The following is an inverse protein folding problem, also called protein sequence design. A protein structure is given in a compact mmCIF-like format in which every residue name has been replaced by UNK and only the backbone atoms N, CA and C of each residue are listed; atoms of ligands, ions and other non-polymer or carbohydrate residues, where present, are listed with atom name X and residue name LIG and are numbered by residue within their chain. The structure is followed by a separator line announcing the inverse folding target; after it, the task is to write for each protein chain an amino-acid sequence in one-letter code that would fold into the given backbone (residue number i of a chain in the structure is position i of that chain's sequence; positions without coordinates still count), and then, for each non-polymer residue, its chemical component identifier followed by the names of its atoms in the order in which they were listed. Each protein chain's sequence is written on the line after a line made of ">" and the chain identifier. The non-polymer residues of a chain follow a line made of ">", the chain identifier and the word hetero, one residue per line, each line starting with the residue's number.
data_IF_947330960447
#
_entry.id   IF_947330960447
#
_cell.length_a   1.000
_cell.length_b   1.000
_cell.length_c   1.000
_cell.angle_alpha   90.00
_cell.angle_beta   90.00
_cell.angle_gamma   90.00
#
_symmetry.space_group_name_H-M   'P 1'
#
loop_
_entity.id
_entity.type
_entity.pdbx_description
1 polymer ?
#
# COMPACT_ATOMS: atom_id res chain seq x y z
N UNK A 1 29.02 36.20 11.50
CA UNK A 1 29.38 35.78 13.21
C UNK A 1 28.91 35.30 13.55
N UNK A 2 29.16 33.98 13.91
CA UNK A 2 27.84 33.34 15.39
C UNK A 2 26.59 32.87 15.80
N UNK A 3 25.70 32.15 15.65
CA UNK A 3 26.24 30.58 16.16
C UNK A 3 25.53 29.75 15.92
N UNK A 4 26.33 28.84 14.91
CA UNK A 4 25.51 27.25 15.15
C UNK A 4 25.56 26.55 16.67
N UNK A 5 24.70 26.52 17.25
CA UNK A 5 24.48 25.24 18.57
C UNK A 5 24.40 24.30 17.80
N UNK A 6 25.20 23.04 18.01
CA UNK A 6 24.69 21.56 17.88
C UNK A 6 24.15 21.18 19.05
N UNK A 7 23.01 20.73 18.65
CA UNK A 7 21.83 20.01 19.63
C UNK A 7 21.74 18.39 19.08
N UNK A 8 22.67 17.50 20.06
CA UNK A 8 22.26 16.38 19.98
C UNK A 8 20.96 15.69 20.62
N UNK A 9 20.74 14.76 19.99
CA UNK A 9 19.13 13.82 20.19
C UNK A 9 18.19 14.24 20.66
N UNK A 10 16.85 13.80 19.66
CA UNK A 10 15.67 13.97 20.04
C UNK A 10 14.54 15.11 19.49
N UNK A 11 13.63 14.49 18.86
CA UNK A 11 12.55 14.53 18.27
C UNK A 11 12.40 16.00 17.53
N UNK A 12 12.13 16.21 16.32
CA UNK A 12 11.12 17.50 15.62
C UNK A 12 9.71 17.28 15.34
N UNK A 13 9.17 17.76 16.83
CA UNK A 13 8.34 17.71 16.14
C UNK A 13 7.93 18.85 15.31
N UNK A 14 7.23 18.00 14.20
CA UNK A 14 6.84 19.36 13.22
C UNK A 14 4.92 20.09 13.71
N UNK A 15 5.22 20.77 14.06
CA UNK A 15 3.95 21.29 14.77
C UNK A 15 2.65 21.51 13.32
N UNK A 16 1.52 21.80 13.65
CA UNK A 16 0.34 21.80 12.74
C UNK A 16 0.68 22.83 12.16
N UNK A 17 0.38 23.42 10.78
CA UNK A 17 0.22 24.42 9.87
C UNK A 17 -0.83 23.81 8.75
N UNK A 18 -1.64 24.24 9.13
CA UNK A 18 -3.27 24.17 8.48
C UNK A 18 -2.86 24.74 7.33
N UNK A 19 -2.94 24.57 5.93
CA UNK A 19 -2.76 25.08 4.40
C UNK A 19 -2.05 24.64 3.98
N UNK A 20 -2.67 23.33 2.92
CA UNK A 20 -2.11 22.80 1.96
C UNK A 20 -3.33 23.05 0.51
N UNK A 21 -3.79 24.46 0.18
CA UNK A 21 -4.54 25.10 -1.12
C UNK A 21 -3.98 25.00 -2.09
N UNK A 22 -2.94 25.39 -1.79
CA UNK A 22 -1.74 25.89 -2.89
C UNK A 22 -1.02 25.02 -3.96
N UNK A 23 -1.51 24.89 -5.26
CA UNK A 23 -0.81 24.31 -6.29
C UNK A 23 0.77 24.93 -7.12
N UNK A 24 1.27 25.61 -6.34
CA UNK A 24 2.31 26.02 -7.34
C UNK A 24 3.43 25.65 -6.13
N UNK A 25 3.34 25.60 -4.82
CA UNK A 25 4.48 24.80 -4.02
C UNK A 25 4.09 23.29 -4.71
N UNK A 26 3.31 22.57 -5.04
CA UNK A 26 3.36 21.28 -5.97
C UNK A 26 4.35 21.16 -7.31
N UNK A 27 4.49 22.29 -8.15
CA UNK A 27 5.35 22.26 -9.23
C UNK A 27 6.78 22.23 -8.80
N UNK A 28 7.36 22.73 -7.50
CA UNK A 28 8.91 23.01 -7.16
C UNK A 28 9.44 21.74 -6.36
N UNK A 29 8.75 20.71 -6.06
CA UNK A 29 9.05 19.54 -5.70
C UNK A 29 9.09 18.46 -7.06
N UNK A 30 9.41 19.00 -8.34
CA UNK A 30 8.65 18.47 -9.21
C UNK A 30 10.15 17.69 -10.30
N UNK A 31 11.52 19.00 -9.69
CA UNK A 31 12.63 18.81 -9.98
C UNK A 31 13.33 17.74 -9.71
N UNK A 32 13.35 16.94 -8.42
CA UNK A 32 13.92 16.22 -8.28
C UNK A 32 13.73 14.36 -7.99
N UNK A 33 12.64 14.14 -8.40
CA UNK A 33 12.30 12.64 -9.33
C UNK A 33 12.73 12.03 -10.11
N UNK A 34 14.09 11.86 -10.31
CA UNK A 34 14.44 10.56 -11.19
C UNK A 34 14.57 9.61 -11.09
N UNK A 35 13.15 9.10 -11.84
CA UNK A 35 13.10 7.28 -12.61
C UNK A 35 12.41 6.70 -11.51
N UNK A 36 11.75 5.83 -12.20
CA UNK A 36 10.96 5.04 -11.93
C UNK A 36 11.37 3.76 -11.49
N UNK A 37 12.55 3.83 -11.21
CA UNK A 37 13.54 2.81 -10.48
C UNK A 37 13.29 2.63 -9.25
N UNK A 38 12.67 3.18 -8.32
CA UNK A 38 12.38 3.01 -6.79
C UNK A 38 10.99 2.02 -7.01
N UNK A 39 10.38 1.71 -8.01
CA UNK A 39 9.06 0.98 -8.46
C UNK A 39 9.75 -0.82 -8.59
N UNK A 40 9.72 -1.31 -7.31
CA UNK A 40 10.15 -3.01 -7.73
C UNK A 40 9.35 -3.39 -9.09
N UNK A 41 10.01 -3.77 -10.02
CA UNK A 41 9.12 -4.17 -11.07
C UNK A 41 7.82 -5.37 -11.49
N UNK A 42 8.70 -6.17 -10.45
CA UNK A 42 7.86 -7.06 -9.98
C UNK A 42 6.67 -7.37 -9.33
N UNK A 43 6.85 -6.25 -8.25
CA UNK A 43 5.58 -6.36 -7.23
C UNK A 43 4.26 -5.87 -7.73
N UNK A 44 3.52 -6.68 -8.10
CA UNK A 44 1.65 -6.22 -8.17
C UNK A 44 0.83 -4.97 -7.70
N UNK A 45 0.37 -3.79 -8.62
CA UNK A 45 -0.38 -2.68 -7.54
C UNK A 45 -0.65 -3.40 -6.30
N UNK A 46 -1.93 -4.28 -6.22
CA UNK A 46 -1.97 -4.85 -4.98
C UNK A 46 -1.31 -5.48 -4.14
N UNK A 47 -0.32 -6.11 -4.41
CA UNK A 47 1.37 -6.14 -3.56
C UNK A 47 1.81 -4.96 -2.75
N UNK A 48 2.41 -3.52 -3.67
CA UNK A 48 2.51 -2.66 -3.05
C UNK A 48 1.76 -1.57 -2.56
N UNK A 49 0.21 -1.79 -2.34
CA UNK A 49 -0.74 -1.52 -1.40
C UNK A 49 -0.98 -2.40 -0.17
N UNK A 50 -0.67 -3.81 -0.43
CA UNK A 50 -0.83 -4.42 0.87
C UNK A 50 -0.10 -4.15 1.54
N UNK A 51 1.71 -4.13 1.17
CA UNK A 51 2.96 -3.51 1.82
C UNK A 51 2.28 -2.55 2.77
N UNK A 52 1.79 -1.42 1.79
CA UNK A 52 1.63 -0.37 2.95
C UNK A 52 0.82 -0.24 3.72
N UNK A 53 0.13 -0.91 3.54
CA UNK A 53 -1.62 -1.16 4.66
C UNK A 53 -0.86 -2.08 6.10
N UNK A 54 0.11 -3.01 5.30
CA UNK A 54 0.46 -3.41 6.57
C UNK A 54 1.71 -3.47 7.84
N UNK A 55 2.22 -1.98 6.86
CA UNK A 55 3.29 -1.00 7.49
C UNK A 55 2.60 -0.24 8.36
N UNK A 56 1.44 0.22 8.49
CA UNK A 56 0.50 0.66 9.46
C UNK A 56 0.17 0.24 10.35
N UNK A 57 -0.18 -1.53 10.74
CA UNK A 57 -0.38 -1.83 11.64
C UNK A 57 -0.04 -2.56 12.87
N UNK A 58 -0.40 -2.80 13.98
CA UNK A 58 0.23 -3.09 15.29
C UNK A 58 0.69 -4.52 14.79
N UNK A 59 2.09 -4.41 14.65
CA UNK A 59 2.79 -6.30 14.79
C UNK A 59 2.60 -6.58 15.57
N UNK A 60 2.07 -6.66 17.13
CA UNK A 60 1.82 -7.37 18.17
C UNK A 60 0.09 -7.97 18.10
N UNK A 61 -0.55 -6.87 17.30
CA UNK A 61 -1.87 -7.31 17.54
C UNK A 61 -2.71 -8.36 16.86
N UNK A 62 -4.07 -8.45 17.40
CA UNK A 62 -4.89 -9.81 16.78
C UNK A 62 -4.30 -9.99 15.34
N UNK A 63 -4.88 -9.07 14.30
CA UNK A 63 -4.49 -9.42 12.77
C UNK A 63 -3.24 -10.15 12.39
N UNK A 64 -2.09 -9.80 13.15
CA UNK A 64 -1.09 -10.14 12.92
C UNK A 64 -0.64 -11.40 13.35
N UNK A 65 -1.29 -11.79 14.39
CA UNK A 65 -1.35 -13.30 14.71
C UNK A 65 -2.51 -14.01 14.01
N UNK A 66 -3.33 -13.48 13.44
CA UNK A 66 -4.03 -14.32 12.51
C UNK A 66 -3.41 -14.63 11.23
N UNK A 67 -2.15 -13.65 10.51
CA UNK A 67 -1.92 -13.62 9.55
C UNK A 67 -0.61 -14.63 9.43
N UNK A 68 -0.01 -14.45 10.47
CA UNK A 68 1.15 -15.65 10.90
C UNK A 68 0.32 -17.57 10.75
N UNK A 69 -0.94 -17.71 11.03
CA UNK A 69 -1.83 -18.25 11.24
C UNK A 69 -2.17 -18.88 9.65
N UNK A 70 -2.38 -17.69 9.23
CA UNK A 70 -3.10 -18.60 7.94
C UNK A 70 -2.33 -18.27 6.81
N UNK A 71 -0.76 -17.86 7.02
CA UNK A 71 0.06 -18.23 6.17
C UNK A 71 1.59 -19.14 7.07
N UNK A 72 1.34 -20.11 7.39
CA UNK A 72 2.52 -21.10 7.76
C UNK A 72 3.68 -20.62 7.47
N UNK A 73 3.76 -20.64 6.08
CA UNK A 73 4.70 -20.57 5.40
C UNK A 73 5.38 -19.43 4.86
N UNK A 74 5.18 -18.42 5.38
CA UNK A 74 5.83 -17.09 5.80
C UNK A 74 6.35 -16.82 6.66
N UNK A 75 7.31 -16.38 6.93
CA UNK A 75 8.11 -16.18 8.51
C UNK A 75 7.18 -14.76 8.52
N UNK A 76 7.35 -14.61 10.12
CA UNK A 76 6.91 -13.45 10.63
C UNK A 76 7.59 -11.98 9.82
N UNK A 77 8.62 -11.89 9.67
CA UNK A 77 9.19 -10.87 8.96
C UNK A 77 8.48 -10.52 7.92
N UNK A 78 8.71 -11.70 6.81
CA UNK A 78 8.05 -11.25 5.62
C UNK A 78 6.37 -10.95 5.82
N UNK A 79 5.18 -11.37 6.85
CA UNK A 79 3.88 -11.06 7.46
C UNK A 79 4.46 -9.22 7.84
N UNK A 80 5.17 -9.17 8.56
CA UNK A 80 5.91 -7.54 9.12
C UNK A 80 5.91 -6.64 8.19
N UNK A 81 6.73 -7.53 6.80
CA UNK A 81 7.03 -6.28 5.90
C UNK A 81 6.28 -6.40 4.64
N UNK A 82 4.85 -7.05 5.23
CA UNK A 82 4.08 -7.08 3.62
C UNK A 82 4.30 -7.24 3.08
N UNK A 83 4.90 -8.49 2.87
CA UNK A 83 5.56 -9.44 1.57
C UNK A 83 4.66 -10.44 1.10
N UNK A 84 3.39 -9.95 0.48
CA UNK A 84 2.28 -11.05 -0.19
C UNK A 84 2.20 -10.93 -1.56
N UNK A 85 2.28 -12.12 -2.27
CA UNK A 85 1.66 -11.94 -3.61
C UNK A 85 0.33 -12.20 -3.64
N UNK A 86 0.07 -11.71 -5.40
CA UNK A 86 -1.51 -11.98 -5.51
C UNK A 86 -2.42 -12.74 -5.09
N UNK A 87 -2.26 -14.03 -5.47
CA UNK A 87 -2.84 -15.51 -4.65
C UNK A 87 -3.17 -15.44 -3.22
N UNK A 88 -2.09 -14.88 -2.29
CA UNK A 88 -2.06 -14.75 -0.75
C UNK A 88 -3.25 -13.37 -0.64
N UNK A 89 -3.37 -12.50 -1.43
CA UNK A 89 -4.16 -11.12 -1.21
C UNK A 89 -5.10 -11.79 -1.24
N UNK A 90 -5.70 -12.24 -2.69
CA UNK A 90 -6.81 -12.82 -2.93
C UNK A 90 -7.44 -13.58 -2.14
N UNK A 91 -6.64 -14.38 -1.59
CA UNK A 91 -7.57 -15.94 -0.36
C UNK A 91 -7.74 -14.69 0.51
N UNK A 92 -6.91 -13.83 1.58
CA UNK A 92 -7.69 -12.37 2.54
C UNK A 92 -8.37 -11.44 2.50
N UNK A 93 -8.73 -11.62 0.83
CA UNK A 93 -9.82 -11.17 0.56
C UNK A 93 -11.51 -11.38 0.44
N UNK A 94 -11.24 -12.76 0.22
CA UNK A 94 -12.04 -13.82 0.38
C UNK A 94 -12.26 -14.47 1.88
N UNK A 95 -11.81 -13.79 3.01
CA UNK A 95 -11.63 -14.24 3.90
C UNK A 95 -12.47 -13.45 5.27
N UNK A 96 -13.69 -13.68 5.34
CA UNK A 96 -14.37 -12.99 6.51
C UNK A 96 -13.88 -13.63 7.83
N UNK A 97 -12.95 -14.54 8.39
CA UNK A 97 -12.75 -14.22 9.68
C UNK A 97 -11.28 -13.56 9.69
N UNK A 98 -10.77 -13.34 8.87
CA UNK A 98 -9.54 -11.85 9.14
C UNK A 98 -10.19 -10.80 8.87
N UNK A 99 -10.99 -10.68 8.16
CA UNK A 99 -11.69 -9.32 8.59
C UNK A 99 -12.43 -9.35 10.29
N UNK A 100 -12.90 -10.21 11.09
CA UNK A 100 -12.80 -10.27 12.00
C UNK A 100 -12.02 -10.18 13.16
N UNK A 101 -10.71 -9.96 12.82
CA UNK A 101 -9.19 -9.91 13.33
C UNK A 101 -9.21 -8.62 13.73
N UNK A 102 -9.38 -7.65 12.65
CA UNK A 102 -8.90 -6.55 12.68
C UNK A 102 -9.87 -5.49 13.72
N UNK A 103 -9.53 -4.28 14.12
CA UNK A 103 -9.95 -3.01 14.91
C UNK A 103 -10.76 -2.63 13.94
N UNK A 104 -12.18 -1.38 14.29
CA UNK A 104 -12.84 -0.80 13.29
C UNK A 104 -11.96 0.35 12.59
N UNK A 105 -10.35 0.59 12.74
CA UNK A 105 -9.70 1.66 11.79
C UNK A 105 -9.26 0.47 11.06
N UNK A 106 -8.99 -0.09 11.05
CA UNK A 106 -7.84 -1.36 10.53
C UNK A 106 -9.13 -2.03 9.05
N UNK A 107 -10.58 -2.54 9.80
CA UNK A 107 -11.35 -2.80 9.23
C UNK A 107 -11.74 -1.53 8.25
N UNK A 108 -11.96 -0.54 8.09
CA UNK A 108 -12.41 0.44 7.50
C UNK A 108 -11.54 0.61 6.58
N UNK A 109 -10.00 0.63 6.84
CA UNK A 109 -9.15 0.79 5.64
C UNK A 109 -8.89 -0.39 4.56
N UNK A 110 -8.87 -1.76 5.49
CA UNK A 110 -9.23 -2.90 4.34
C UNK A 110 -10.30 -3.03 3.71
N UNK A 111 -11.37 -2.62 3.98
CA UNK A 111 -13.11 -2.18 3.30
C UNK A 111 -12.66 -1.27 2.10
N UNK A 112 -11.66 -0.15 2.42
CA UNK A 112 -11.50 0.48 1.22
C UNK A 112 -10.78 -0.19 0.03
N UNK A 113 -9.43 -0.45 0.60
CA UNK A 113 -8.70 -1.44 -0.04
C UNK A 113 -9.30 -2.44 -0.60
N UNK A 114 -9.93 -3.02 -0.72
CA UNK A 114 -10.79 -4.32 -1.33
C UNK A 114 -11.50 -3.97 -2.60
N UNK A 115 -12.13 -2.39 -1.77
CA UNK A 115 -13.24 -1.86 -3.19
C UNK A 115 -12.12 -1.65 -4.02
N UNK A 116 -10.75 -0.79 -3.84
CA UNK A 116 -9.76 -0.37 -5.09
C UNK A 116 -9.62 -1.52 -5.39
N UNK A 117 -8.99 -2.74 -5.18
CA UNK A 117 -8.69 -4.23 -5.95
C UNK A 117 -10.07 -4.78 -6.53
N UNK A 118 -10.89 -4.86 -5.86
CA UNK A 118 -12.09 -5.43 -6.80
C UNK A 118 -12.50 -4.45 -8.26
N UNK A 119 -12.77 -3.22 -8.00
CA UNK A 119 -13.56 -2.02 -9.00
C UNK A 119 -12.77 -1.35 -9.79
N UNK A 120 -11.19 -1.37 -9.52
CA UNK A 120 -10.08 -0.60 -10.33
C UNK A 120 -9.08 -1.35 -10.79
N UNK A 121 -8.39 -2.18 -9.76
CA UNK A 121 -7.25 -2.84 -10.15
C UNK A 121 -7.89 -4.23 -10.74
N UNK A 122 -9.09 -4.63 -10.76
CA UNK A 122 -9.58 -5.99 -11.71
C UNK A 122 -9.54 -5.16 -13.26
N UNK A 123 -10.67 -6.50 -13.68
CA UNK A 123 -11.00 -6.69 -14.63
C UNK A 123 -11.19 -5.47 -15.57
N UNK A 124 -12.03 -5.24 -14.53
CA UNK A 124 -13.03 -3.73 -15.07
C UNK A 124 -12.64 -2.65 -13.88
N UNK A 125 -12.50 -1.32 -14.79
CA UNK A 125 -12.30 -0.30 -14.12
C UNK A 125 -13.83 0.47 -13.96
N UNK A 126 -13.76 0.67 -12.58
CA UNK A 126 -15.66 1.07 -12.30
C UNK A 126 -15.67 2.98 -12.41
N UNK A 127 -16.57 3.28 -12.72
CA UNK A 127 -17.17 4.66 -13.12
C UNK A 127 -16.30 5.99 -11.79
N UNK A 128 -16.77 4.67 -10.61
CA UNK A 128 -17.06 5.90 -9.66
C UNK A 128 -15.46 5.35 -8.64
N UNK A 129 -13.86 5.54 -10.16
CA UNK A 129 -12.86 4.44 -9.27
C UNK A 129 -12.52 5.75 -8.28
N UNK A 130 -12.13 7.39 -9.45
CA UNK A 130 -12.17 8.30 -7.98
C UNK A 130 -12.37 8.35 -7.24
N UNK A 131 -13.60 8.04 -6.51
CA UNK A 131 -14.21 7.95 -5.10
C UNK A 131 -13.63 6.79 -4.08
N UNK A 132 -13.20 5.83 -5.16
CA UNK A 132 -12.77 4.59 -4.12
C UNK A 132 -11.64 4.47 -3.99
N UNK A 133 -10.77 5.47 -4.72
CA UNK A 133 -9.65 5.48 -4.22
C UNK A 133 -9.23 6.98 -3.33
N UNK A 134 -9.81 7.96 -3.50
CA UNK A 134 -10.07 8.99 -2.59
C UNK A 134 -10.46 8.28 -1.28
N UNK A 135 -11.26 7.63 -0.82
CA UNK A 135 -11.99 6.84 0.73
C UNK A 135 -10.67 5.83 0.81
N UNK A 136 -10.14 5.29 0.16
CA UNK A 136 -8.95 4.26 0.27
C UNK A 136 -7.84 5.32 1.14
N UNK A 137 -7.63 6.35 0.57
CA UNK A 137 -6.21 7.36 0.76
C UNK A 137 -6.63 8.22 2.18
N UNK A 138 -7.93 8.57 2.26
CA UNK A 138 -8.44 9.20 3.87
C UNK A 138 -8.21 7.90 4.70
N UNK A 139 -8.91 6.67 4.47
CA UNK A 139 -9.06 5.34 5.24
C UNK A 139 -7.11 5.14 5.81
N UNK A 140 -6.54 4.93 4.74
CA UNK A 140 -4.83 4.63 5.12
C UNK A 140 -4.70 5.59 5.73
N UNK A 141 -4.68 7.20 5.75
CA UNK A 141 -4.04 8.05 6.41
C UNK A 141 -5.00 8.12 7.91
N UNK A 142 -5.89 7.73 8.21
CA UNK A 142 -6.61 7.54 9.24
C UNK A 142 -5.62 6.56 10.01
N UNK A 143 -5.39 5.20 9.60
CA UNK A 143 -4.77 4.32 9.68
C UNK A 143 -3.26 4.68 10.29
N UNK A 144 -2.52 5.83 9.77
CA UNK A 144 -1.60 5.85 10.00
C UNK A 144 -0.49 5.55 8.69
N UNK A 145 -0.99 4.87 7.76
CA UNK A 145 0.16 4.82 6.39
C UNK A 145 0.97 5.91 6.32
N UNK A 146 1.65 6.05 5.22
CA UNK A 146 2.46 7.03 4.83
C UNK A 146 2.25 7.13 3.64
N UNK A 147 2.06 8.29 3.35
CA UNK A 147 1.91 8.54 1.99
C UNK A 147 2.85 8.43 0.68
N UNK A 148 3.28 7.33 0.17
CA UNK A 148 4.32 6.83 -1.06
C UNK A 148 4.07 8.12 -1.86
N UNK A 149 5.38 7.84 -2.41
CA UNK A 149 5.29 8.91 -4.18
C UNK A 149 4.62 7.64 -4.92
N UNK A 150 4.17 6.28 -4.71
CA UNK A 150 3.43 5.91 -5.71
C UNK A 150 1.85 5.89 -4.97
N UNK A 151 1.58 6.05 -4.05
CA UNK A 151 0.12 6.28 -3.92
C UNK A 151 -0.19 7.99 -4.18
N UNK A 152 0.97 8.91 -3.97
CA UNK A 152 0.30 10.09 -4.91
C UNK A 152 0.41 9.97 -6.64
N UNK A 153 0.98 9.29 -7.16
CA UNK A 153 1.01 8.69 -8.82
C UNK A 153 -0.31 8.17 -9.03
N UNK A 154 -0.26 7.23 -8.00
CA UNK A 154 -1.76 6.84 -8.11
C UNK A 154 -2.78 7.46 -8.38
N UNK A 155 -2.98 8.71 -7.16
CA UNK A 155 -4.33 9.75 -7.67
C UNK A 155 -3.82 10.54 -8.25
N UNK A 156 -2.76 11.22 -8.59
CA UNK A 156 -2.53 11.70 -9.58
C UNK A 156 -2.78 11.33 -11.37
N UNK A 157 -2.29 9.97 -11.62
CA UNK A 157 -2.56 10.01 -12.73
C UNK A 157 -3.97 8.71 -13.02
N UNK A 158 -4.89 8.65 -12.07
CA UNK A 158 -6.03 7.12 -12.19
C UNK A 158 -6.65 7.04 -13.39
N UNK A 159 -6.82 8.27 -14.11
CA UNK A 159 -7.54 8.61 -15.10
C UNK A 159 -6.47 7.83 -16.59
N UNK A 160 -5.49 7.79 -16.15
CA UNK A 160 -4.45 7.58 -17.31
C UNK A 160 -4.20 5.95 -17.61
N UNK A 161 -4.96 5.06 -16.65
CA UNK A 161 -4.82 3.67 -16.20
C UNK A 161 -6.09 3.24 -17.11
N UNK A 162 -5.46 1.81 -18.33
CA UNK A 162 -6.11 1.51 -18.79
C UNK A 162 -7.74 0.93 -18.32
N UNK A 163 -8.85 0.51 -18.99
CA UNK A 163 -9.20 0.09 -18.01
C UNK A 163 -9.52 -1.57 -17.51
N UNK A 164 -8.50 -2.10 -18.04
CA UNK A 164 -8.30 -3.54 -17.75
C UNK A 164 -6.77 -3.72 -17.16
N UNK A 165 -6.65 -3.26 -15.88
CA UNK A 165 -5.41 -3.52 -14.97
C UNK A 165 -5.04 -5.17 -14.51
N UNK A 166 -6.16 -5.81 -14.59
CA UNK A 166 -6.10 -7.01 -14.34
C UNK A 166 -5.36 -8.32 -15.50
N UNK A 167 -5.73 -7.75 -16.60
CA UNK A 167 -5.35 -8.52 -17.79
C UNK A 167 -3.79 -8.02 -18.29
N UNK A 168 -3.17 -6.76 -17.36
CA UNK A 168 -2.19 -6.48 -17.65
C UNK A 168 -1.20 -6.43 -16.15
N UNK A 169 -2.00 -7.23 -15.07
CA UNK A 169 -0.81 -7.93 -14.44
C UNK A 169 -0.30 -8.96 -14.28
N UNK A 170 0.48 -9.16 -14.61
CA UNK A 170 1.51 -10.50 -15.18
C UNK A 170 1.46 -11.46 -14.24
N UNK A 171 0.05 -12.26 -14.25
CA UNK A 171 0.15 -12.99 -12.91
C UNK A 171 0.72 -14.55 -13.13
N UNK A 172 1.24 -14.74 -14.97
CA UNK A 172 1.66 -15.67 -15.35
C UNK A 172 3.38 -15.83 -15.46
N UNK A 173 3.69 -14.53 -15.18
CA UNK A 173 5.36 -13.88 -14.96
C UNK A 173 5.59 -15.00 -12.88
N UNK A 174 4.86 -14.24 -12.37
CA UNK A 174 4.62 -14.31 -10.98
C UNK A 174 4.05 -15.72 -10.58
N UNK A 175 3.89 -16.68 -10.99
CA UNK A 175 3.47 -18.07 -10.49
C UNK A 175 4.90 -18.79 -11.18
N UNK A 176 5.22 -18.60 -12.41
CA UNK A 176 6.14 -19.17 -12.77
C UNK A 176 7.84 -19.16 -11.83
N UNK A 177 8.29 -17.85 -11.51
CA UNK A 177 8.46 -17.39 -10.45
C UNK A 177 8.44 -17.94 -9.07
N UNK A 178 7.60 -18.56 -8.83
CA UNK A 178 6.97 -18.80 -7.39
C UNK A 178 6.99 -20.87 -7.96
N UNK A 179 7.14 -21.32 -8.42
CA UNK A 179 7.35 -22.48 -9.18
C UNK A 179 8.94 -22.72 -9.48
N UNK A 180 9.47 -22.29 -9.96
CA UNK A 180 11.03 -22.06 -9.77
C UNK A 180 11.26 -22.07 -8.65
N UNK A 181 11.17 -21.17 -7.48
CA UNK A 181 11.53 -21.04 -5.46
C UNK A 181 11.05 -22.25 -5.18
N UNK A 182 10.19 -22.47 -5.93
CA UNK A 182 9.43 -23.70 -4.87
C UNK A 182 10.23 -25.51 -5.36
N UNK A 183 11.29 -25.18 -6.38
CA UNK A 183 12.03 -26.73 -7.01
C UNK A 183 13.10 -26.39 -6.26
N UNK A 184 13.62 -25.15 -5.80
CA UNK A 184 15.29 -24.86 -5.05
C UNK A 184 15.19 -24.85 -3.31
N UNK A 185 13.79 -25.06 -3.08
CA UNK A 185 14.10 -25.16 -1.90
C UNK A 185 13.67 -27.09 -1.39
#
# INVERSE_FOLDING_TARGET
>A
MDHLRRLKDGKLLLGQQSGFTNPALCKERVAGARSVKDIDPTATFEAWLMKQFTHALDKDGRYFNYLCRAFPRLTSEKVKAGIFNGPQIRKLIKDTEFQNSMNTLECAAWKSFVQVVNNFLGNTKAANHARLISTMIEAFQKLGCLMSIKMHFLFSHMEKFPENLGAMSDEQGERFHQDMRQIEE
#
